data_IF_801345063489
#
_entry.id   IF_801345063489
#
_cell.length_a   1.000
_cell.length_b   1.000
_cell.length_c   1.000
_cell.angle_alpha   90.00
_cell.angle_beta   90.00
_cell.angle_gamma   90.00
#
_symmetry.space_group_name_H-M   'P 1'
#
loop_
_entity.id
_entity.type
_entity.pdbx_description
1 polymer ?
#
# COMPACT_ATOMS: atom_id res chain seq x y z
N UNK A 1 -21.61 -6.54 3.64
CA UNK A 1 -20.58 -5.90 2.74
C UNK A 1 -20.66 -6.05 1.29
N UNK A 2 -21.43 -4.40 0.75
CA UNK A 2 -21.60 -4.04 -0.24
C UNK A 2 -20.96 -4.37 -0.97
N UNK A 3 -20.56 -4.91 -2.66
CA UNK A 3 -19.59 -5.56 -3.68
C UNK A 3 -19.59 -4.37 -4.18
N UNK A 4 -18.50 -3.65 -3.88
CA UNK A 4 -17.55 -3.00 -4.59
C UNK A 4 -17.23 -2.89 -5.82
N UNK A 5 -17.00 -3.74 -6.62
CA UNK A 5 -16.44 -4.40 -8.15
C UNK A 5 -17.43 -5.56 -8.54
N UNK A 6 -17.91 -4.76 -9.95
CA UNK A 6 -18.91 -5.26 -10.39
C UNK A 6 -18.09 -6.14 -11.89
N UNK A 7 -18.77 -7.29 -12.15
CA UNK A 7 -18.20 -7.70 -13.54
C UNK A 7 -19.04 -8.28 -14.46
N UNK A 8 -18.88 -7.57 -15.71
CA UNK A 8 -19.31 -7.82 -16.72
C UNK A 8 -18.64 -8.99 -17.74
N UNK A 9 -19.47 -10.06 -17.95
CA UNK A 9 -18.50 -11.01 -18.85
C UNK A 9 -19.66 -11.15 -19.93
N UNK A 10 -19.52 -11.33 -21.08
CA UNK A 10 -20.64 -11.41 -22.42
C UNK A 10 -19.82 -11.26 -23.49
N UNK A 11 -20.52 -12.17 -24.44
CA UNK A 11 -19.63 -12.34 -25.77
C UNK A 11 -18.15 -11.85 -25.86
N UNK A 12 -17.23 -12.50 -25.12
CA UNK A 12 -15.78 -11.69 -24.64
C UNK A 12 -15.58 -10.72 -24.92
N UNK A 13 -16.61 -9.85 -24.37
CA UNK A 13 -15.77 -8.80 -23.36
C UNK A 13 -16.15 -9.18 -22.13
N UNK A 14 -14.70 -8.62 -21.52
CA UNK A 14 -15.13 -8.81 -20.09
C UNK A 14 -14.70 -7.01 -20.21
N UNK A 15 -15.31 -6.75 -18.49
CA UNK A 15 -15.59 -5.52 -18.03
C UNK A 15 -15.27 -5.60 -16.12
N UNK A 16 -14.38 -4.93 -15.25
CA UNK A 16 -14.26 -4.75 -14.00
C UNK A 16 -14.58 -3.48 -13.76
N UNK A 17 -15.68 -2.58 -12.50
CA UNK A 17 -16.38 -1.29 -12.73
C UNK A 17 -16.09 -1.64 -11.09
N UNK A 18 -15.06 -1.01 -10.77
CA UNK A 18 -14.66 -1.24 -9.14
C UNK A 18 -15.76 0.55 -8.78
N UNK A 19 -16.80 0.77 -8.09
CA UNK A 19 -16.87 1.74 -7.11
C UNK A 19 -16.24 1.91 -5.92
N UNK A 20 -16.06 2.68 -5.40
CA UNK A 20 -15.40 3.26 -4.20
C UNK A 20 -16.02 4.85 -3.73
N UNK A 21 -16.90 5.07 -3.42
CA UNK A 21 -17.65 5.96 -2.75
C UNK A 21 -18.29 7.46 -4.05
N UNK A 22 -17.17 8.03 -4.19
CA UNK A 22 -17.17 9.16 -5.22
C UNK A 22 -16.26 8.80 -6.81
N UNK A 23 -15.35 7.80 -6.50
CA UNK A 23 -14.46 7.25 -7.35
C UNK A 23 -14.71 6.04 -8.28
N UNK A 24 -14.58 6.51 -9.14
CA UNK A 24 -15.19 4.51 -10.13
C UNK A 24 -13.81 4.49 -11.18
N UNK A 25 -13.51 3.40 -10.84
CA UNK A 25 -12.57 2.56 -11.86
C UNK A 25 -13.01 1.60 -13.16
N UNK A 26 -12.80 1.46 -13.62
CA UNK A 26 -13.40 0.92 -15.39
C UNK A 26 -12.71 0.57 -16.01
N UNK A 27 -12.33 -1.08 -15.66
CA UNK A 27 -11.15 -1.53 -16.83
C UNK A 27 -11.84 -3.00 -17.37
N UNK A 28 -11.20 -3.30 -18.61
CA UNK A 28 -11.67 -4.29 -19.23
C UNK A 28 -11.22 -4.63 -21.06
N UNK A 29 -11.31 -5.50 -21.66
CA UNK A 29 -10.80 -5.98 -22.56
C UNK A 29 -11.14 -5.26 -24.14
N UNK A 30 -11.99 -4.58 -24.23
CA UNK A 30 -12.87 -4.09 -25.05
C UNK A 30 -12.90 -2.52 -25.40
N UNK A 31 -12.12 -1.58 -25.27
CA UNK A 31 -12.11 0.21 -25.51
C UNK A 31 -13.66 0.46 -25.62
N UNK A 32 -14.12 0.07 -26.63
CA UNK A 32 -15.40 0.70 -27.42
C UNK A 32 -16.89 0.42 -26.01
N UNK A 33 -16.61 -0.79 -25.35
CA UNK A 33 -17.22 -1.30 -24.57
C UNK A 33 -17.44 -0.38 -23.36
N UNK A 34 -16.15 0.41 -22.67
CA UNK A 34 -16.01 1.03 -22.00
C UNK A 34 -16.30 2.28 -22.06
N UNK A 35 -15.92 3.25 -23.07
CA UNK A 35 -16.28 4.50 -23.88
C UNK A 35 -18.08 4.54 -23.87
N UNK A 36 -18.87 3.29 -24.21
CA UNK A 36 -20.26 3.29 -24.24
C UNK A 36 -20.78 3.01 -22.31
N UNK A 37 -20.22 2.44 -22.13
CA UNK A 37 -20.52 2.47 -20.41
C UNK A 37 -20.42 3.80 -19.56
N UNK A 38 -19.06 4.45 -20.01
CA UNK A 38 -18.80 5.93 -19.23
C UNK A 38 -19.65 6.93 -19.88
N UNK A 39 -20.24 6.75 -21.23
CA UNK A 39 -21.19 7.80 -21.77
C UNK A 39 -22.02 7.36 -21.01
N UNK A 40 -22.88 5.83 -21.13
CA UNK A 40 -24.10 6.04 -20.52
C UNK A 40 -24.41 6.58 -18.87
N UNK A 41 -22.78 5.99 -18.38
CA UNK A 41 -22.78 6.36 -16.95
C UNK A 41 -23.09 7.95 -16.60
N UNK A 42 -22.51 9.04 -17.78
CA UNK A 42 -22.36 10.16 -17.54
C UNK A 42 -23.45 10.67 -18.11
N UNK A 43 -24.50 9.92 -18.79
CA UNK A 43 -25.98 10.44 -18.66
C UNK A 43 -26.69 10.30 -17.25
N UNK A 44 -26.74 9.28 -16.82
CA UNK A 44 -27.50 9.20 -15.05
C UNK A 44 -26.25 10.17 -14.03
N UNK A 45 -25.44 10.09 -14.29
CA UNK A 45 -24.46 10.49 -12.97
C UNK A 45 -23.73 11.68 -13.64
N UNK A 46 -23.62 12.97 -12.64
CA UNK A 46 -22.80 13.64 -12.92
C UNK A 46 -21.44 13.18 -13.03
N UNK A 47 -20.81 12.61 -13.86
CA UNK A 47 -19.02 11.99 -13.92
C UNK A 47 -18.18 12.97 -15.14
N UNK A 48 -17.01 12.68 -14.26
CA UNK A 48 -15.91 13.65 -14.97
C UNK A 48 -14.79 12.47 -15.33
N UNK A 49 -14.52 12.02 -16.68
CA UNK A 49 -13.85 11.11 -17.25
C UNK A 49 -12.21 11.88 -16.58
N UNK A 50 -11.61 11.13 -16.03
CA UNK A 50 -9.99 11.16 -16.19
C UNK A 50 -8.70 10.79 -16.83
N UNK A 51 -9.49 9.95 -17.95
CA UNK A 51 -9.16 9.27 -18.88
C UNK A 51 -7.73 7.96 -17.78
N UNK A 52 -7.09 7.90 -18.97
CA UNK A 52 -6.33 6.40 -18.24
C UNK A 52 -5.72 6.24 -16.58
N UNK A 53 -5.71 5.40 -16.18
CA UNK A 53 -5.63 5.28 -14.72
C UNK A 53 -4.08 6.32 -13.99
N UNK A 54 -4.44 7.50 -13.40
CA UNK A 54 -2.87 7.92 -13.09
C UNK A 54 -3.29 8.50 -11.18
N UNK A 55 -4.57 8.26 -10.66
CA UNK A 55 -4.39 7.89 -9.42
C UNK A 55 -5.89 7.60 -8.81
N UNK A 56 -5.77 6.88 -8.35
CA UNK A 56 -6.85 6.08 -7.61
C UNK A 56 -6.63 5.39 -6.09
N UNK A 57 -7.44 6.67 -5.41
CA UNK A 57 -7.57 5.71 -3.69
C UNK A 57 -6.21 6.31 -3.30
N UNK A 58 -5.41 7.66 -3.59
CA UNK A 58 -3.69 7.68 -3.02
C UNK A 58 -2.72 6.66 -3.50
N UNK A 59 -3.13 5.88 -4.48
CA UNK A 59 -2.58 5.11 -5.18
C UNK A 59 -1.80 5.76 -6.56
N UNK A 60 -0.87 6.11 -6.46
CA UNK A 60 -0.42 6.95 -8.62
C UNK A 60 -0.13 5.46 -9.38
N UNK A 61 -0.67 5.55 -10.67
CA UNK A 61 0.04 4.39 -11.13
C UNK A 61 0.21 5.22 -12.71
N UNK A 62 1.87 4.84 -12.71
CA UNK A 62 2.33 4.98 -13.69
C UNK A 62 2.41 3.92 -15.20
N UNK A 63 2.02 4.06 -16.45
CA UNK A 63 2.61 3.61 -17.43
C UNK A 63 4.19 3.77 -17.80
N UNK A 64 4.15 2.44 -18.06
CA UNK A 64 5.76 1.58 -18.59
C UNK A 64 6.41 0.99 -19.14
N UNK A 65 7.30 1.44 -20.09
CA UNK A 65 7.92 -0.40 -20.69
C UNK A 65 7.89 -1.35 -20.15
N UNK A 66 8.32 -1.53 -18.39
CA UNK A 66 8.70 -2.20 -17.67
C UNK A 66 7.10 -2.62 -17.14
N UNK A 67 6.33 -2.52 -17.06
CA UNK A 67 4.58 -2.18 -16.82
C UNK A 67 3.82 -1.21 -15.95
N UNK A 68 3.41 -1.67 -15.67
CA UNK A 68 2.32 -0.73 -14.58
C UNK A 68 2.70 -0.36 -13.29
N UNK A 69 3.78 0.68 -13.04
CA UNK A 69 4.12 1.11 -11.76
C UNK A 69 2.96 1.94 -10.50
N UNK A 70 2.92 1.64 -9.46
CA UNK A 70 1.77 1.63 -8.01
C UNK A 70 2.51 1.99 -7.30
N UNK A 71 2.70 3.45 -7.32
CA UNK A 71 3.24 4.21 -6.36
C UNK A 71 2.52 5.32 -5.30
N UNK A 72 2.89 5.54 -4.26
CA UNK A 72 2.24 6.58 -3.48
C UNK A 72 3.38 7.77 -2.81
N UNK A 73 4.14 8.55 -3.74
CA UNK A 73 4.67 9.65 -3.73
C UNK A 73 4.51 11.05 -3.13
N UNK A 74 2.79 11.12 -3.84
CA UNK A 74 2.12 12.24 -2.82
C UNK A 74 1.48 11.71 -1.40
N UNK A 75 1.12 10.79 -1.32
CA UNK A 75 0.76 10.43 -0.20
C UNK A 75 1.96 10.27 1.19
N UNK A 76 2.87 9.69 0.45
CA UNK A 76 4.49 10.11 1.45
C UNK A 76 4.74 11.40 1.90
N UNK A 77 4.74 12.18 0.66
CA UNK A 77 4.84 13.51 0.85
C UNK A 77 3.87 14.45 1.78
N UNK A 78 2.64 13.93 1.76
CA UNK A 78 1.77 14.43 2.52
C UNK A 78 1.52 13.92 3.64
N UNK A 79 2.15 12.97 3.86
CA UNK A 79 2.54 12.03 5.52
C UNK A 79 3.26 12.45 6.06
N UNK A 80 4.57 12.84 5.79
CA UNK A 80 5.64 13.37 5.87
C UNK A 80 5.41 15.12 6.33
N UNK A 81 4.63 15.88 5.56
CA UNK A 81 4.15 17.41 6.11
C UNK A 81 3.13 17.20 7.40
N UNK A 82 2.16 16.28 7.37
CA UNK A 82 1.20 15.75 8.89
C UNK A 82 2.85 15.41 10.34
N UNK A 83 3.57 14.29 9.65
CA UNK A 83 4.45 14.75 10.44
C UNK A 83 5.47 15.35 11.20
N UNK A 84 4.97 16.78 10.37
CA UNK A 84 6.08 17.85 10.39
C UNK A 84 7.62 17.27 10.44
N UNK A 85 7.69 16.21 9.17
CA UNK A 85 9.41 15.25 9.02
C UNK A 85 9.78 15.93 7.73
N UNK A 86 9.16 16.52 7.10
CA UNK A 86 9.45 16.88 5.72
C UNK A 86 11.03 17.73 5.54
N UNK A 87 11.52 18.75 6.44
CA UNK A 87 13.22 18.59 6.44
C UNK A 87 14.21 17.72 7.28
N UNK A 88 13.26 16.34 6.85
CA UNK A 88 14.14 15.49 7.90
C UNK A 88 15.12 14.96 6.76
N UNK A 89 16.39 14.71 7.33
CA UNK A 89 17.31 13.62 6.63
C UNK A 89 17.21 12.14 5.97
N UNK A 90 16.78 11.75 4.74
CA UNK A 90 16.55 10.45 4.85
C UNK A 90 17.12 9.39 5.02
N UNK A 91 17.31 8.09 5.65
CA UNK A 91 17.75 6.78 5.76
C UNK A 91 17.34 6.03 4.82
N UNK A 92 18.62 4.99 4.47
CA UNK A 92 19.02 3.98 3.52
C UNK A 92 18.02 3.10 4.60
N UNK A 93 17.55 2.74 5.54
CA UNK A 93 17.07 1.27 6.38
C UNK A 93 15.78 2.00 6.92
N UNK A 94 14.71 0.75 7.00
CA UNK A 94 13.66 0.93 7.91
C UNK A 94 13.58 0.97 9.00
N UNK A 95 14.61 0.11 9.85
CA UNK A 95 14.34 -0.43 11.13
C UNK A 95 15.95 -0.74 11.45
N UNK A 96 16.13 -0.27 12.77
CA UNK A 96 17.43 -1.44 13.62
C UNK A 96 16.96 -1.86 14.43
N UNK A 97 17.27 -2.81 15.15
CA UNK A 97 16.64 -3.93 16.03
C UNK A 97 17.30 -2.27 17.34
N UNK A 98 16.08 -2.24 18.04
CA UNK A 98 16.45 -1.37 19.43
C UNK A 98 16.34 -2.55 20.38
N UNK A 99 17.52 -3.20 21.10
CA UNK A 99 17.13 -4.49 22.36
C UNK A 99 16.63 -3.41 23.68
N UNK A 100 16.30 -2.00 23.76
CA UNK A 100 16.56 -1.66 25.25
C UNK A 100 14.66 -1.53 24.94
N UNK A 101 14.00 -2.25 25.60
CA UNK A 101 12.64 -1.79 26.22
C UNK A 101 12.89 -0.90 27.61
N UNK A 102 12.69 0.72 26.22
CA UNK A 102 12.42 1.56 27.25
C UNK A 102 10.93 1.48 27.49
N UNK A 103 10.89 2.04 29.24
CA UNK A 103 9.80 1.69 30.03
C UNK A 103 8.95 3.29 30.13
N UNK A 104 9.42 3.47 29.28
CA UNK A 104 8.73 5.53 29.27
C UNK A 104 7.76 5.17 28.25
N UNK A 105 6.51 5.19 28.52
CA UNK A 105 5.29 5.22 28.04
C UNK A 105 5.50 6.93 27.04
N UNK A 106 4.61 7.03 25.85
CA UNK A 106 3.87 8.56 25.45
C UNK A 106 2.90 8.92 26.56
N UNK A 107 3.32 10.02 26.89
CA UNK A 107 1.89 10.77 27.95
C UNK A 107 0.82 10.67 26.59
N UNK A 108 0.95 11.15 25.37
CA UNK A 108 -0.45 11.09 24.49
C UNK A 108 0.22 10.35 23.43
N UNK A 109 -0.54 9.40 23.38
CA UNK A 109 -0.76 8.15 21.95
C UNK A 109 -1.61 8.77 20.58
N UNK A 110 -1.54 10.29 20.56
CA UNK A 110 -2.60 10.75 19.59
C UNK A 110 -2.15 10.54 18.41
N UNK A 111 -0.59 11.41 17.90
CA UNK A 111 0.09 11.71 17.21
C UNK A 111 0.51 10.43 16.58
N UNK A 112 0.84 9.30 17.62
CA UNK A 112 1.60 8.15 17.33
C UNK A 112 0.51 7.33 16.74
N UNK A 113 -0.88 7.60 17.13
CA UNK A 113 -1.72 6.26 16.52
C UNK A 113 -2.19 7.01 14.85
N UNK A 114 -2.40 8.16 14.76
CA UNK A 114 -2.82 8.94 13.53
C UNK A 114 -1.31 8.36 12.66
N UNK A 115 0.20 8.52 12.83
CA UNK A 115 0.52 8.46 11.78
C UNK A 115 1.20 6.89 11.69
N UNK A 116 0.86 5.93 12.28
CA UNK A 116 1.03 4.24 12.66
C UNK A 116 -0.29 4.13 11.52
N UNK A 117 -1.64 4.58 11.62
CA UNK A 117 -2.57 4.34 10.69
C UNK A 117 -2.34 4.62 9.47
N UNK A 118 -1.59 6.20 9.46
CA UNK A 118 -1.45 6.35 7.76
C UNK A 118 -0.31 5.40 7.49
N UNK A 119 0.95 5.08 7.87
CA UNK A 119 1.57 3.88 7.45
C UNK A 119 1.16 2.84 7.03
N UNK A 120 0.11 2.14 7.91
CA UNK A 120 -0.65 1.19 7.36
C UNK A 120 -1.30 0.85 5.73
N UNK A 121 -1.40 2.26 5.64
CA UNK A 121 -2.12 2.86 3.84
C UNK A 121 -0.95 2.59 3.15
N UNK A 122 0.63 3.12 3.81
CA UNK A 122 1.62 2.61 2.46
C UNK A 122 1.71 1.63 2.03
N UNK A 123 1.17 0.13 3.25
CA UNK A 123 1.44 -1.26 3.16
C UNK A 123 0.87 -1.75 1.39
N UNK A 124 0.02 -1.22 0.91
CA UNK A 124 -0.52 -0.84 -0.38
C UNK A 124 0.28 -1.75 -1.21
N UNK A 125 1.47 -0.36 -1.63
CA UNK A 125 2.58 -0.38 -2.01
C UNK A 125 3.93 -0.90 -1.72
N UNK A 126 4.12 -0.80 -0.25
CA UNK A 126 5.54 -0.70 -0.11
C UNK A 126 5.43 -2.19 1.41
N UNK A 127 5.65 -2.83 0.49
CA UNK A 127 5.84 -4.56 1.31
C UNK A 127 7.14 -4.51 2.24
N UNK A 128 7.83 -3.79 1.52
CA UNK A 128 9.33 -3.71 2.35
C UNK A 128 9.23 -2.94 3.82
N UNK A 129 7.83 -2.29 4.16
CA UNK A 129 7.93 -1.45 5.16
C UNK A 129 6.89 -2.43 6.25
N UNK A 130 6.14 -3.34 5.96
CA UNK A 130 5.66 -4.43 6.25
C UNK A 130 5.96 -4.81 7.29
N UNK A 131 6.76 -5.46 7.80
CA UNK A 131 6.85 -6.20 9.00
C UNK A 131 7.25 -4.90 10.71
N UNK A 132 8.11 -3.89 9.87
CA UNK A 132 8.14 -2.96 10.77
C UNK A 132 6.97 -2.25 10.86
N UNK A 133 6.20 -1.67 10.56
CA UNK A 133 4.61 -0.75 10.57
C UNK A 133 3.60 -2.13 11.58
N UNK A 134 3.45 -3.01 10.94
CA UNK A 134 3.45 -4.44 11.90
C UNK A 134 3.35 -3.82 13.33
N UNK A 135 4.58 -4.44 13.60
CA UNK A 135 5.03 -4.11 14.72
C UNK A 135 4.59 -2.97 15.45
N UNK A 136 4.97 -1.84 14.90
CA UNK A 136 4.39 -0.41 15.39
C UNK A 136 3.22 -0.47 15.96
N UNK A 137 1.96 -1.09 15.23
CA UNK A 137 0.60 -1.21 15.43
C UNK A 137 0.09 -1.95 16.79
N UNK A 138 1.38 -3.03 17.43
CA UNK A 138 1.42 -3.74 18.42
C UNK A 138 0.89 -3.10 19.66
N UNK A 139 1.44 -1.59 19.31
CA UNK A 139 1.87 -0.89 20.54
C UNK A 139 0.73 0.64 20.44
N UNK A 140 0.12 0.37 19.30
CA UNK A 140 -1.09 1.58 18.81
C UNK A 140 -1.70 2.22 20.26
N UNK A 141 -2.12 0.85 21.28
CA UNK A 141 -2.28 1.59 22.48
C UNK A 141 -1.92 2.37 23.54
N UNK A 142 -0.71 1.75 24.12
CA UNK A 142 0.39 2.10 24.93
C UNK A 142 1.76 1.87 24.04
N UNK A 143 2.18 2.96 23.61
CA UNK A 143 3.42 3.39 22.31
C UNK A 143 4.53 4.21 23.76
N UNK A 144 5.76 3.81 23.24
CA UNK A 144 6.80 3.84 24.10
C UNK A 144 8.03 4.83 23.09
N UNK A 145 9.03 5.32 23.80
CA UNK A 145 9.35 6.77 23.01
C UNK A 145 10.59 5.62 22.21
N UNK A 146 10.85 4.71 22.44
CA UNK A 146 11.24 3.96 20.96
C UNK A 146 10.67 3.46 20.39
N UNK A 147 9.35 3.15 20.59
CA UNK A 147 8.21 3.17 19.04
C UNK A 147 8.63 4.36 18.23
N UNK A 148 8.00 5.44 19.24
CA UNK A 148 8.05 6.77 18.26
C UNK A 148 9.66 7.32 17.25
N UNK A 149 10.40 6.79 17.75
CA UNK A 149 11.96 6.94 17.41
C UNK A 149 12.05 5.80 15.97
N UNK A 150 11.56 5.03 16.18
CA UNK A 150 11.24 4.05 15.14
C UNK A 150 10.16 4.28 14.04
N UNK A 151 8.78 4.85 14.36
CA UNK A 151 8.19 5.56 13.63
C UNK A 151 8.41 6.59 12.77
N UNK A 152 9.76 7.89 13.38
CA UNK A 152 10.23 8.74 12.80
C UNK A 152 11.65 7.75 11.84
N UNK A 153 12.24 6.64 11.79
CA UNK A 153 12.72 6.18 11.50
C UNK A 153 11.88 5.48 10.10
N UNK A 154 10.83 5.08 10.31
CA UNK A 154 10.66 4.60 8.78
C UNK A 154 9.92 5.67 8.20
N UNK A 155 9.40 6.56 8.13
CA UNK A 155 9.54 8.28 7.87
C UNK A 155 10.37 8.35 6.98
N UNK A 156 11.50 8.88 7.44
CA UNK A 156 12.47 9.23 6.86
C UNK A 156 13.29 8.10 6.03
N UNK A 157 12.77 6.65 6.05
CA UNK A 157 12.86 5.83 5.03
C UNK A 157 12.03 5.47 4.05
N UNK A 158 10.82 6.39 3.92
CA UNK A 158 9.76 6.18 3.08
C UNK A 158 9.97 7.62 2.53
N UNK A 159 10.95 8.50 3.18
CA UNK A 159 11.14 9.47 2.16
C UNK A 159 12.42 9.24 1.05
N UNK A 160 13.23 8.34 2.00
CA UNK A 160 14.22 8.11 0.85
C UNK A 160 14.19 7.46 -0.27
N UNK A 161 13.06 6.42 0.08
CA UNK A 161 12.02 5.53 -1.43
C UNK A 161 10.77 5.92 -1.72
N UNK A 162 10.79 6.95 -1.97
CA UNK A 162 9.61 8.07 -1.92
C UNK A 162 9.06 7.34 -3.61
N UNK A 163 9.81 7.22 -3.98
CA UNK A 163 9.70 7.12 -5.50
C UNK A 163 9.74 5.39 -5.86
N UNK A 164 9.40 4.45 -5.13
CA UNK A 164 9.55 3.02 -4.51
C UNK A 164 8.23 2.57 -4.66
N UNK A 165 7.54 1.48 -5.34
CA UNK A 165 6.23 1.29 -5.54
C UNK A 165 6.18 -0.40 -6.30
N UNK A 166 5.06 -1.01 -6.54
CA UNK A 166 5.17 -2.45 -6.96
C UNK A 166 4.53 -1.71 -8.54
N UNK A 167 5.48 -2.88 -9.60
CA UNK A 167 5.53 -2.80 -10.50
C UNK A 167 4.65 -4.15 -11.05
N UNK A 168 3.13 -4.10 -11.88
CA UNK A 168 2.48 -5.13 -12.29
C UNK A 168 2.74 -5.28 -13.90
N UNK A 169 3.10 -6.06 -14.64
CA UNK A 169 3.64 -6.35 -15.68
C UNK A 169 2.64 -7.98 -16.61
N UNK A 170 2.32 -7.67 -17.51
CA UNK A 170 1.70 -8.89 -18.40
C UNK A 170 2.59 -10.28 -18.21
N UNK A 171 1.78 -11.36 -17.66
CA UNK A 171 2.65 -12.37 -17.16
C UNK A 171 2.06 -13.33 -18.17
N UNK A 172 2.91 -14.15 -18.88
CA UNK A 172 2.82 -15.63 -19.66
C UNK A 172 2.11 -16.68 -18.77
N UNK A 173 2.11 -16.60 -17.80
CA UNK A 173 1.88 -17.52 -16.71
C UNK A 173 0.70 -17.08 -16.00
N UNK A 174 -0.27 -17.73 -15.13
CA UNK A 174 -1.29 -17.19 -14.34
C UNK A 174 -0.93 -18.05 -12.70
N UNK A 175 0.32 -19.11 -13.00
CA UNK A 175 0.41 -19.85 -11.23
C UNK A 175 0.99 -18.70 -10.54
N UNK A 176 -0.12 -19.37 -9.63
CA UNK A 176 -0.27 -19.08 -7.89
C UNK A 176 0.78 -19.02 -7.23
N UNK A 177 1.69 -18.48 -6.29
CA UNK A 177 3.08 -19.29 -5.46
C UNK A 177 2.69 -18.33 -4.70
N UNK A 178 3.06 -19.20 -3.45
CA UNK A 178 3.12 -18.39 -2.16
C UNK A 178 4.51 -19.06 -1.73
N UNK A 179 5.00 -17.53 -0.91
CA UNK A 179 6.51 -17.79 -0.34
C UNK A 179 6.40 -17.69 0.86
N UNK A 180 6.81 -18.40 1.69
CA UNK A 180 6.75 -17.94 3.48
C UNK A 180 8.39 -18.03 3.65
N UNK A 181 8.93 -16.92 4.41
CA UNK A 181 9.99 -16.93 5.40
C UNK A 181 9.51 -16.53 6.56
N UNK A 182 11.05 -18.07 7.37
CA UNK A 182 10.47 -17.57 8.73
C UNK A 182 11.75 -17.44 9.48
N UNK A 183 11.75 -15.91 10.23
CA UNK A 183 12.99 -15.43 10.95
C UNK A 183 13.01 -16.30 12.64
N UNK A 184 13.64 -17.85 12.08
CA UNK A 184 14.01 -18.37 13.34
C UNK A 184 15.18 -17.83 14.16
N UNK A 185 16.17 -16.96 13.85
CA UNK A 185 17.60 -16.75 14.37
C UNK A 185 17.52 -15.17 14.63
N UNK A 186 16.50 -13.99 14.33
CA UNK A 186 16.54 -12.89 14.59
C UNK A 186 16.06 -12.35 15.94
N UNK A 187 14.41 -12.70 16.19
CA UNK A 187 13.95 -12.22 17.28
C UNK A 187 13.58 -14.10 17.93
N UNK A 188 14.07 -14.03 19.24
CA UNK A 188 13.78 -15.03 19.90
C UNK A 188 12.82 -15.03 21.12
N UNK A 189 11.97 -14.28 21.04
CA UNK A 189 10.77 -13.21 21.47
C UNK A 189 9.40 -13.46 20.62
N UNK A 190 9.96 -13.76 19.42
CA UNK A 190 8.48 -13.58 18.65
C UNK A 190 9.36 -14.83 17.27
N UNK A 191 8.54 -15.67 17.25
CA UNK A 191 8.34 -16.97 15.89
C UNK A 191 7.79 -15.84 14.97
N UNK A 192 8.48 -14.95 13.99
CA UNK A 192 7.33 -14.65 12.75
C UNK A 192 7.93 -15.26 11.56
N UNK A 193 6.84 -15.35 10.38
CA UNK A 193 6.95 -15.82 9.34
C UNK A 193 6.59 -14.28 8.46
N UNK A 194 7.11 -14.27 7.33
CA UNK A 194 6.34 -13.12 6.05
C UNK A 194 6.12 -13.79 4.92
N UNK A 195 4.85 -13.62 4.59
CA UNK A 195 4.41 -14.31 3.49
C UNK A 195 4.08 -13.42 2.24
N UNK A 196 4.53 -14.17 1.19
CA UNK A 196 4.56 -13.20 -0.20
C UNK A 196 3.66 -13.99 -1.34
N UNK A 197 2.78 -14.00 -1.77
CA UNK A 197 1.80 -14.50 -2.81
C UNK A 197 2.08 -13.42 -4.35
N UNK A 198 2.20 -14.42 -5.50
CA UNK A 198 2.44 -13.97 -6.61
C UNK A 198 1.94 -14.67 -7.55
N UNK A 199 1.15 -13.81 -8.67
CA UNK A 199 0.48 -14.57 -9.49
C UNK A 199 1.49 -13.97 -10.94
N UNK A 200 2.15 -15.35 -11.40
CA UNK A 200 3.04 -15.44 -12.05
C UNK A 200 3.96 -14.38 -11.72
N UNK A 201 5.12 -13.31 -12.22
CA UNK A 201 5.75 -12.88 -12.01
C UNK A 201 5.36 -11.28 -10.47
N UNK A 202 3.95 -11.08 -10.82
CA UNK A 202 3.49 -9.78 -9.84
C UNK A 202 2.92 -10.34 -8.59
N UNK A 203 3.63 -9.79 -7.56
CA UNK A 203 3.48 -9.88 -6.20
C UNK A 203 1.41 -9.47 -6.12
N UNK A 204 1.04 -9.90 -5.58
CA UNK A 204 -0.75 -9.76 -5.33
C UNK A 204 -1.08 -9.77 -3.99
N UNK A 205 -0.17 -10.22 -2.54
CA UNK A 205 -0.63 -10.18 -1.70
C UNK A 205 0.63 -10.35 -0.65
N UNK A 206 0.59 -10.21 0.69
CA UNK A 206 2.09 -10.39 1.44
C UNK A 206 1.48 -10.21 2.94
N UNK A 207 2.03 -10.89 3.42
CA UNK A 207 1.47 -10.48 4.96
C UNK A 207 2.51 -10.69 5.95
N UNK A 208 2.68 -10.28 7.13
CA UNK A 208 3.91 -10.59 8.39
C UNK A 208 3.07 -10.82 9.64
N UNK A 209 3.14 -12.06 9.94
CA UNK A 209 2.28 -13.13 10.90
C UNK A 209 3.89 -13.22 11.76
N UNK A 210 2.89 -13.34 13.18
CA UNK A 210 3.46 -14.08 14.15
C UNK A 210 3.03 -15.44 14.54
#
# INVERSE_FOLDING_TARGET
>A
MDTSLFIYNYNGIIMYVLVYVNDILVMGNDTSAITTLIEELSHHFALKDLGSIHYFLGVEAHDSDAGLHLCQRKYIADLLRRAHMNGSKPISTPFCMSTSASKHYLPDATEYRSIVRALQYLLITRPNITFVVNRLCQHIYLPTEADWSAVKKVLRYTKHTIDYGLIIKPSSTYLLQAYSDSDWARFPEDRKSTTGDFLGDNLISWCSKK
#
